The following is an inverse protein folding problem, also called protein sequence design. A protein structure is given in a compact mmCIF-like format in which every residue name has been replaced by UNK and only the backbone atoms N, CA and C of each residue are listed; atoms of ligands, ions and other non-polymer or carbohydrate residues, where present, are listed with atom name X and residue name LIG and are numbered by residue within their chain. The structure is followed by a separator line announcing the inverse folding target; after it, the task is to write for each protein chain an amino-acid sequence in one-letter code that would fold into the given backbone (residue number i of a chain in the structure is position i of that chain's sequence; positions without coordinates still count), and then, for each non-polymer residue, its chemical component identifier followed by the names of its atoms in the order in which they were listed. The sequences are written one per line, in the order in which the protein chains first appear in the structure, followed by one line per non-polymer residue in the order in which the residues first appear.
data_IF_076726370297
#
_entry.id   IF_076726370297
#
_cell.length_a   1.000
_cell.length_b   1.000
_cell.length_c   1.000
_cell.angle_alpha   90.00
_cell.angle_beta   90.00
_cell.angle_gamma   90.00
#
_symmetry.space_group_name_H-M   'P 1'
#
loop_
_entity.id
_entity.type
_entity.pdbx_description
1 polymer ?
#
# COMPACT_ATOMS: atom_id res chain seq x y z
N UNK A 1 26.93 -11.11 -0.30
CA UNK A 1 26.51 -9.19 -0.05
C UNK A 1 25.59 -9.01 -1.55
N UNK A 2 24.53 -9.19 -2.07
CA UNK A 2 23.98 -8.37 -2.60
C UNK A 2 23.69 -6.90 -3.00
N UNK A 3 24.81 -6.39 -3.57
CA UNK A 3 24.71 -4.85 -3.77
C UNK A 3 23.03 -3.99 -4.42
N UNK A 4 22.53 -3.89 -2.77
CA UNK A 4 21.16 -2.94 -2.97
C UNK A 4 21.52 -2.25 -3.68
N UNK A 5 21.52 -1.63 -5.00
CA UNK A 5 21.79 -0.26 -5.34
C UNK A 5 20.57 0.08 -4.92
N UNK A 6 20.49 1.96 -5.00
CA UNK A 6 19.55 2.83 -4.26
C UNK A 6 18.03 2.82 -5.34
N UNK A 7 18.58 2.22 -6.77
CA UNK A 7 17.76 2.47 -8.00
C UNK A 7 16.36 1.11 -7.34
N UNK A 8 17.26 -0.05 -6.48
CA UNK A 8 16.26 -1.18 -6.47
C UNK A 8 15.60 -0.83 -5.26
N UNK A 9 15.96 0.31 -4.29
CA UNK A 9 14.56 0.95 -2.99
C UNK A 9 13.71 1.66 -3.92
N UNK A 10 13.82 2.11 -4.96
CA UNK A 10 13.08 3.21 -5.71
C UNK A 10 12.45 2.38 -7.04
N UNK A 11 12.00 1.08 -7.21
CA UNK A 11 11.45 0.45 -7.87
C UNK A 11 10.14 1.43 -8.65
N UNK A 12 9.72 1.99 -7.61
CA UNK A 12 8.49 2.75 -8.56
C UNK A 12 9.00 4.57 -8.93
N UNK A 13 10.09 4.66 -8.96
CA UNK A 13 10.45 5.99 -9.71
C UNK A 13 9.98 6.37 -10.75
N UNK A 14 9.63 5.60 -12.04
CA UNK A 14 9.14 5.40 -12.82
C UNK A 14 7.89 6.32 -13.01
N UNK A 15 6.42 5.78 -12.40
CA UNK A 15 5.45 5.75 -12.01
C UNK A 15 5.67 6.97 -10.85
N UNK A 16 6.60 7.63 -10.30
CA UNK A 16 6.15 8.24 -9.33
C UNK A 16 6.35 9.78 -10.59
N UNK A 17 8.08 9.99 -11.50
CA UNK A 17 7.95 10.41 -12.18
C UNK A 17 6.48 10.61 -13.46
N UNK A 18 6.19 9.93 -13.86
CA UNK A 18 5.02 10.18 -14.79
C UNK A 18 3.92 10.69 -13.84
N UNK A 19 3.71 10.54 -12.74
CA UNK A 19 2.50 11.15 -11.97
C UNK A 19 2.77 12.72 -11.40
N UNK A 20 4.26 12.99 -11.56
CA UNK A 20 4.77 14.40 -11.53
C UNK A 20 4.57 15.26 -12.66
N UNK A 21 5.11 14.38 -13.63
CA UNK A 21 4.45 15.17 -15.02
C UNK A 21 3.64 15.51 -14.90
N UNK A 22 2.45 14.52 -15.23
CA UNK A 22 0.93 14.36 -15.31
C UNK A 22 0.19 15.72 -14.32
N UNK A 23 0.68 15.52 -12.71
CA UNK A 23 0.39 16.64 -12.26
C UNK A 23 1.13 18.19 -12.17
N UNK A 24 1.89 18.15 -13.31
CA UNK A 24 2.58 19.76 -13.65
C UNK A 24 1.70 19.98 -14.90
N UNK A 25 1.54 18.74 -15.41
CA UNK A 25 0.55 19.39 -16.37
C UNK A 25 -0.74 19.88 -16.54
N UNK A 26 -1.30 19.15 -15.30
CA UNK A 26 -2.72 19.88 -14.84
C UNK A 26 -2.52 21.13 -13.78
N UNK A 27 -1.46 21.38 -13.34
CA UNK A 27 -1.25 22.85 -12.48
C UNK A 27 -0.96 23.68 -13.50
N UNK A 28 -1.08 23.38 -14.61
CA UNK A 28 -0.43 24.72 -15.69
C UNK A 28 -1.67 25.09 -16.15
N UNK A 29 -2.89 24.14 -16.49
CA UNK A 29 -4.00 24.08 -17.34
C UNK A 29 -4.68 24.44 -16.45
N UNK A 30 -4.81 24.08 -15.07
CA UNK A 30 -6.14 24.18 -14.15
C UNK A 30 -5.67 24.42 -13.14
N UNK A 31 -5.02 25.54 -12.15
CA UNK A 31 -4.57 25.50 -11.13
C UNK A 31 -5.59 25.06 -9.64
N UNK A 32 -6.53 25.71 -10.22
CA UNK A 32 -7.89 25.73 -8.89
C UNK A 32 -8.05 23.69 -8.89
N UNK A 33 -7.46 22.76 -9.59
CA UNK A 33 -7.90 21.36 -9.26
C UNK A 33 -6.73 20.61 -8.61
N UNK A 34 -5.59 21.58 -8.41
CA UNK A 34 -4.34 21.24 -7.60
C UNK A 34 -4.90 21.17 -6.35
N UNK A 35 -5.47 21.96 -5.56
CA UNK A 35 -6.55 21.77 -4.27
C UNK A 35 -7.33 20.97 -3.93
N UNK A 36 -8.17 20.38 -5.03
CA UNK A 36 -8.52 19.10 -5.17
C UNK A 36 -8.16 17.48 -4.99
N UNK A 37 -6.76 17.48 -5.75
CA UNK A 37 -6.02 16.81 -6.36
C UNK A 37 -5.35 16.35 -4.49
N UNK A 38 -4.84 17.79 -3.90
CA UNK A 38 -4.37 17.28 -2.81
C UNK A 38 -5.10 16.61 -1.93
N UNK A 39 -6.50 17.03 -1.73
CA UNK A 39 -7.52 16.97 -0.70
C UNK A 39 -7.91 15.40 -1.27
N UNK A 40 -7.67 14.72 -2.47
CA UNK A 40 -7.88 13.31 -2.55
C UNK A 40 -6.84 12.78 -2.46
N UNK A 41 -5.36 12.83 -2.60
CA UNK A 41 -4.36 12.42 -1.67
C UNK A 41 -4.62 12.31 -0.28
N UNK A 42 -5.22 13.15 0.34
CA UNK A 42 -5.00 13.31 1.66
C UNK A 42 -6.12 11.75 2.08
N UNK A 43 -7.02 11.68 1.93
CA UNK A 43 -8.09 10.89 1.72
C UNK A 43 -7.15 9.79 1.52
N UNK A 44 -6.79 9.51 0.67
CA UNK A 44 -5.91 7.96 0.15
C UNK A 44 -4.93 7.85 1.32
N UNK A 45 -4.55 8.94 1.48
CA UNK A 45 -3.03 8.67 2.55
C UNK A 45 -4.12 8.08 4.13
N UNK A 46 -4.89 8.53 4.35
CA UNK A 46 -5.38 8.64 5.67
C UNK A 46 -6.35 7.35 5.73
N UNK A 47 -6.85 6.61 4.20
CA UNK A 47 -7.24 5.10 4.19
C UNK A 47 -6.54 3.95 4.17
N UNK A 48 -5.28 4.13 3.84
CA UNK A 48 -4.27 3.51 3.57
C UNK A 48 -3.86 3.10 5.39
N UNK A 49 -3.59 4.39 5.85
CA UNK A 49 -3.19 4.28 7.44
C UNK A 49 -3.95 3.51 7.81
N UNK A 50 -5.65 3.93 7.80
CA UNK A 50 -6.13 3.48 8.83
C UNK A 50 -6.40 2.04 8.37
N UNK A 51 -6.64 1.10 7.36
CA UNK A 51 -6.66 0.28 6.68
C UNK A 51 -5.45 -0.60 6.98
N UNK A 52 -4.45 -0.21 7.24
CA UNK A 52 -3.28 -0.55 8.18
C UNK A 52 -3.33 -0.99 9.55
N UNK A 53 -3.42 0.31 10.37
CA UNK A 53 -3.65 0.17 11.58
C UNK A 53 -4.92 -0.83 12.09
N UNK A 54 -5.94 -0.95 11.36
CA UNK A 54 -7.03 -2.29 11.23
C UNK A 54 -6.72 -3.53 11.62
N UNK A 55 -5.96 -3.56 10.81
CA UNK A 55 -5.26 -4.95 10.21
C UNK A 55 -4.21 -5.26 11.39
N UNK A 56 -3.86 -4.60 11.63
CA UNK A 56 -2.66 -4.59 12.91
C UNK A 56 -3.48 -4.56 14.18
N UNK A 57 -4.59 -4.36 14.05
CA UNK A 57 -5.45 -4.03 15.87
C UNK A 57 -6.07 -5.46 15.97
N UNK A 58 -7.20 -5.56 14.47
CA UNK A 58 -7.59 -7.24 14.88
C UNK A 58 -6.80 -8.31 14.70
N UNK A 59 -6.03 -8.48 14.05
CA UNK A 59 -5.03 -9.25 14.30
C UNK A 59 -3.91 -9.38 14.30
N UNK A 60 -3.63 -9.42 15.75
CA UNK A 60 -2.28 -9.18 16.67
C UNK A 60 -1.42 -10.66 16.07
N UNK A 61 -2.44 -11.67 16.48
CA UNK A 61 -1.94 -13.41 16.51
C UNK A 61 -1.20 -13.68 14.74
N UNK A 62 -1.72 -12.73 14.09
CA UNK A 62 -1.71 -13.56 12.27
C UNK A 62 -0.91 -12.46 11.42
N UNK A 63 -0.11 -11.97 12.23
CA UNK A 63 1.37 -10.61 11.49
C UNK A 63 1.69 -11.44 10.55
N UNK A 64 1.42 -10.77 9.10
CA UNK A 64 1.63 -11.43 7.64
C UNK A 64 3.59 -11.91 7.54
N UNK A 65 4.01 -10.42 8.41
CA UNK A 65 5.50 -11.12 8.50
C UNK A 65 5.71 -12.06 9.35
N UNK A 66 5.24 -12.29 10.49
CA UNK A 66 5.83 -13.34 11.63
C UNK A 66 5.28 -14.63 10.49
N UNK A 67 4.08 -14.96 10.56
CA UNK A 67 3.85 -16.05 9.55
C UNK A 67 4.12 -16.45 7.89
N UNK A 68 4.86 -15.71 7.38
CA UNK A 68 6.05 -15.64 6.38
C UNK A 68 7.31 -16.20 7.37
N UNK A 69 7.77 -15.54 7.96
CA UNK A 69 9.22 -16.26 8.64
C UNK A 69 8.80 -17.95 9.23
N UNK A 70 7.39 -17.81 9.75
CA UNK A 70 7.26 -19.15 10.37
C UNK A 70 7.84 -20.01 9.45
N UNK A 71 6.61 -19.82 8.19
CA UNK A 71 6.84 -20.86 7.11
C UNK A 71 8.10 -20.94 6.20
N UNK A 72 9.00 -19.92 6.56
CA UNK A 72 10.32 -19.98 5.56
C UNK A 72 11.08 -20.53 6.44
N UNK A 73 11.11 -20.94 8.15
CA UNK A 73 11.61 -21.95 8.72
C UNK A 73 11.67 -23.33 8.72
N UNK A 74 10.88 -23.55 8.21
CA UNK A 74 10.96 -25.11 7.87
C UNK A 74 9.07 -25.43 7.91
N UNK A 75 8.33 -24.48 7.48
CA UNK A 75 6.67 -24.95 7.24
C UNK A 75 6.49 -25.71 6.16
N UNK A 76 5.53 -26.61 6.38
CA UNK A 76 5.15 -27.55 4.67
C UNK A 76 3.88 -26.99 4.22
N UNK A 77 3.87 -27.15 3.11
CA UNK A 77 2.75 -26.78 2.18
C UNK A 77 1.74 -25.79 2.61
N UNK A 78 0.91 -26.13 4.26
CA UNK A 78 0.10 -25.58 4.76
C UNK A 78 0.59 -24.53 5.41
N UNK A 79 1.69 -24.40 5.93
CA UNK A 79 2.37 -23.00 6.34
C UNK A 79 2.39 -21.98 5.20
N UNK A 80 2.71 -22.01 4.00
CA UNK A 80 2.88 -21.67 2.98
C UNK A 80 1.20 -20.83 2.51
N UNK A 81 -0.19 -21.36 2.50
CA UNK A 81 -1.08 -21.17 2.19
C UNK A 81 -1.76 -20.33 3.25
N UNK A 82 -1.48 -20.68 5.03
CA UNK A 82 -2.17 -19.60 5.57
C UNK A 82 -1.25 -18.53 5.35
N UNK A 83 0.06 -18.15 5.39
CA UNK A 83 1.10 -16.90 4.93
C UNK A 83 0.36 -16.31 3.94
N UNK A 84 0.19 -16.88 2.57
CA UNK A 84 -0.44 -16.49 1.46
C UNK A 84 -1.82 -15.99 1.75
N UNK A 85 -3.14 -16.16 2.60
CA UNK A 85 -4.21 -16.30 3.67
C UNK A 85 -4.26 -14.86 4.25
N UNK A 86 -3.04 -14.80 4.94
CA UNK A 86 -2.91 -13.54 6.03
C UNK A 86 -1.89 -12.44 5.12
N UNK A 87 -1.57 -12.46 3.66
CA UNK A 87 -1.27 -11.65 2.99
C UNK A 87 -2.20 -10.88 2.09
N UNK A 88 -3.05 -12.07 1.94
CA UNK A 88 -4.66 -11.18 1.05
C UNK A 88 -5.18 -10.26 1.61
N UNK A 89 -5.60 -11.33 2.93
CA UNK A 89 -6.33 -10.45 4.08
C UNK A 89 -5.80 -9.43 3.85
N UNK A 90 -4.75 -8.81 4.10
CA UNK A 90 -4.12 -6.97 4.62
C UNK A 90 -4.44 -6.62 3.07
N UNK A 91 -4.01 -7.16 2.24
CA UNK A 91 -4.39 -6.49 0.96
C UNK A 91 -5.78 -6.10 0.91
N UNK A 92 -6.91 -7.44 1.12
CA UNK A 92 -8.33 -6.56 0.78
C UNK A 92 -8.82 -5.48 1.98
N UNK A 93 -8.29 -5.84 3.12
CA UNK A 93 -8.82 -4.51 4.25
C UNK A 93 -8.09 -3.25 3.72
N UNK A 94 -6.69 -3.15 3.26
CA UNK A 94 -6.34 -1.75 3.13
C UNK A 94 -6.89 -1.12 1.77
N UNK A 95 -7.20 -2.46 0.59
CA UNK A 95 -8.23 -1.71 -0.58
C UNK A 95 -9.32 -1.57 -0.29
N UNK A 96 -10.08 -1.97 1.04
CA UNK A 96 -11.70 -1.59 1.61
C UNK A 96 -11.97 -0.17 2.08
N UNK A 97 -10.54 0.29 2.81
CA UNK A 97 -10.17 1.34 3.51
C UNK A 97 -10.27 2.37 2.69
N UNK A 98 -8.96 1.93 1.53
CA UNK A 98 -8.57 3.05 0.45
C UNK A 98 -9.62 3.35 -0.56
N UNK A 99 -10.77 2.43 -0.80
CA UNK A 99 -11.89 2.50 -1.74
C UNK A 99 -13.00 3.36 -0.90
N UNK A 100 -13.28 2.65 0.42
CA UNK A 100 -14.41 3.29 1.00
C UNK A 100 -14.34 4.91 1.19
N UNK A 101 -12.67 6.02 1.48
CA UNK A 101 -12.28 7.11 1.26
C UNK A 101 -12.28 7.51 0.48
N UNK A 102 -11.84 6.93 -1.03
CA UNK A 102 -11.79 7.30 -2.57
C UNK A 102 -13.48 7.53 -2.68
N UNK A 103 -14.26 6.75 -2.75
CA UNK A 103 -15.86 6.68 -2.76
C UNK A 103 -16.61 7.57 -2.45
N UNK A 104 -16.40 7.15 -0.77
CA UNK A 104 -16.79 8.48 0.17
C UNK A 104 -16.48 10.28 -0.53
N UNK A 105 -17.61 10.82 -1.41
CA UNK A 105 -17.48 12.29 -2.24
C UNK A 105 -17.10 13.00 -0.99
#
# INVERSE_FOLDING_TARGET
MKKHTFFDRLRLWPWLLGALLTTTVVGVIAPHQLGVLIWSLSKLCLGAYLGYWIDRGIFCYARPGVVVEAAKRGGDGVAWTVACWCMMRRAVIIAAAVLALGLGV
#
